data_IF_963577875823
#
_entry.id   IF_963577875823
#
_cell.length_a   1.000
_cell.length_b   1.000
_cell.length_c   1.000
_cell.angle_alpha   90.00
_cell.angle_beta   90.00
_cell.angle_gamma   90.00
#
_symmetry.space_group_name_H-M   'P 1'
#
loop_
_entity.id
_entity.type
_entity.pdbx_description
1 polymer ?
#
# COMPACT_ATOMS: atom_id res chain seq x y z
N UNK A 1 -4.95 20.44 22.21
CA UNK A 1 -5.10 19.92 20.38
C UNK A 1 -3.68 20.28 20.13
N UNK A 2 -3.11 19.40 19.86
CA UNK A 2 -1.38 19.45 18.60
C UNK A 2 -2.43 19.38 17.25
N UNK A 3 -2.34 20.56 16.46
CA UNK A 3 -2.30 20.71 14.82
C UNK A 3 -1.02 19.87 14.70
N UNK A 4 -0.66 18.98 14.21
CA UNK A 4 0.36 18.27 12.97
C UNK A 4 0.78 19.47 12.31
N UNK A 5 1.48 20.46 12.18
CA UNK A 5 1.80 20.64 11.01
C UNK A 5 2.42 20.24 10.27
N UNK A 6 2.32 19.99 8.79
CA UNK A 6 2.39 19.23 7.52
C UNK A 6 4.07 19.53 7.20
N UNK A 7 4.99 19.84 8.51
CA UNK A 7 6.46 19.70 8.17
C UNK A 7 7.40 18.57 8.23
N UNK A 8 6.80 17.30 9.11
CA UNK A 8 7.56 16.63 9.48
C UNK A 8 7.19 15.03 8.63
N UNK A 9 6.93 15.02 7.69
CA UNK A 9 6.47 14.11 6.59
C UNK A 9 7.23 14.13 5.39
N UNK A 10 8.27 13.83 4.96
CA UNK A 10 9.00 13.94 3.61
C UNK A 10 7.96 13.39 2.88
N UNK A 11 8.11 13.57 1.32
CA UNK A 11 7.19 12.58 0.61
C UNK A 11 7.57 11.22 0.58
N UNK A 12 6.15 10.30 0.74
CA UNK A 12 6.17 8.63 0.42
C UNK A 12 6.62 8.63 -1.21
N UNK A 13 7.51 7.59 -1.89
CA UNK A 13 7.82 7.06 -3.02
C UNK A 13 7.42 5.77 -3.12
N UNK A 14 6.47 5.22 -4.34
CA UNK A 14 6.08 3.62 -4.33
C UNK A 14 6.95 3.60 -5.77
N UNK A 15 7.71 2.47 -5.69
CA UNK A 15 8.34 2.43 -7.02
C UNK A 15 7.78 1.09 -7.38
N UNK A 16 7.58 0.76 -8.32
CA UNK A 16 6.89 -0.08 -8.86
C UNK A 16 7.62 -1.60 -10.01
N UNK A 17 8.30 -2.00 -9.53
CA UNK A 17 9.12 -3.10 -10.49
C UNK A 17 8.91 -3.65 -11.04
N UNK A 18 7.59 -4.17 -11.17
CA UNK A 18 6.68 -5.13 -12.52
C UNK A 18 5.33 -4.96 -11.74
N UNK A 19 4.01 -5.18 -12.50
CA UNK A 19 2.77 -5.60 -12.38
C UNK A 19 2.42 -6.70 -12.31
N UNK A 20 2.08 -7.21 -11.11
CA UNK A 20 1.18 -8.74 -10.69
C UNK A 20 0.12 -9.46 -11.68
N UNK A 21 0.57 -10.37 -12.59
CA UNK A 21 -0.30 -10.96 -13.19
C UNK A 21 -1.94 -11.70 -12.49
N UNK A 22 -2.41 -11.83 -13.85
CA UNK A 22 -3.75 -12.78 -13.15
C UNK A 22 -3.43 -14.04 -12.61
N UNK A 23 -2.73 -14.55 -12.64
CA UNK A 23 -2.47 -16.02 -12.12
C UNK A 23 -2.09 -15.80 -10.74
N UNK A 24 -0.90 -14.65 -10.19
CA UNK A 24 -1.36 -14.53 -8.59
C UNK A 24 -2.18 -13.61 -8.12
N UNK A 25 -2.88 -12.93 -9.15
CA UNK A 25 -4.29 -12.34 -8.41
C UNK A 25 -4.73 -13.79 -7.76
N UNK A 26 -5.33 -14.42 -9.00
CA UNK A 26 -6.37 -15.78 -8.63
C UNK A 26 -5.81 -16.80 -7.95
N UNK A 27 -4.80 -16.98 -7.85
CA UNK A 27 -3.43 -17.90 -6.43
C UNK A 27 -3.71 -17.08 -4.86
N UNK A 28 -3.87 -15.49 -5.20
CA UNK A 28 -4.25 -15.00 -3.91
C UNK A 28 -5.25 -14.60 -3.42
N UNK A 29 -6.65 -14.89 -4.45
CA UNK A 29 -8.14 -14.73 -4.89
C UNK A 29 -8.35 -15.83 -3.94
N UNK A 30 -7.89 -17.44 -4.32
CA UNK A 30 -8.59 -18.45 -4.18
C UNK A 30 -8.50 -18.44 -2.35
N UNK A 31 -6.99 -18.50 -1.95
CA UNK A 31 -6.37 -18.16 -0.73
C UNK A 31 -7.58 -17.78 0.15
N UNK A 32 -7.79 -16.20 -0.42
CA UNK A 32 -8.73 -15.39 0.46
C UNK A 32 -10.36 -16.22 0.51
N UNK A 33 -10.72 -16.55 -0.31
CA UNK A 33 -12.26 -17.49 -0.29
C UNK A 33 -12.05 -18.30 0.76
N UNK A 34 -10.92 -18.91 0.43
CA UNK A 34 -10.91 -20.54 0.99
C UNK A 34 -10.55 -20.01 2.56
N UNK A 35 -9.75 -19.43 2.55
CA UNK A 35 -9.03 -19.42 4.47
C UNK A 35 -8.46 -18.11 4.97
N UNK A 36 -9.42 -17.15 3.98
CA UNK A 36 -9.34 -15.59 4.86
C UNK A 36 -8.52 -14.68 4.17
N UNK A 37 -8.29 -13.92 5.03
CA UNK A 37 -7.15 -12.33 4.63
C UNK A 37 -5.69 -12.70 5.57
N UNK A 38 -5.83 -14.10 6.47
CA UNK A 38 -4.78 -14.19 7.49
C UNK A 38 -3.82 -14.75 6.50
N UNK A 39 -4.38 -16.15 5.89
CA UNK A 39 -3.42 -16.69 5.00
C UNK A 39 -2.96 -16.47 4.09
N UNK A 40 -3.04 -15.03 3.42
CA UNK A 40 -2.29 -14.28 2.47
C UNK A 40 -0.95 -14.37 2.86
N UNK A 41 -1.00 -13.71 3.65
CA UNK A 41 1.15 -13.68 3.90
C UNK A 41 1.97 -14.72 3.37
N UNK A 42 1.38 -15.66 3.89
CA UNK A 42 2.77 -17.06 3.16
C UNK A 42 2.46 -17.03 1.55
N UNK A 43 1.47 -16.96 0.94
CA UNK A 43 0.71 -16.87 -0.37
C UNK A 43 1.63 -15.67 -0.94
N UNK A 44 1.49 -14.50 -0.77
CA UNK A 44 2.10 -13.64 -0.80
C UNK A 44 4.34 -13.57 -0.84
N UNK A 45 4.11 -14.34 0.03
CA UNK A 45 5.85 -14.86 0.14
C UNK A 45 6.24 -15.73 -0.84
N UNK A 46 5.13 -16.31 -0.88
CA UNK A 46 5.33 -17.57 -1.98
C UNK A 46 5.89 -17.15 -3.24
N UNK A 47 5.16 -15.76 -3.76
CA UNK A 47 5.07 -14.80 -4.78
C UNK A 47 6.67 -14.73 -5.26
N UNK A 48 7.28 -15.15 -5.94
CA UNK A 48 8.84 -15.66 -6.24
C UNK A 48 9.41 -14.06 -6.58
N UNK A 49 8.51 -13.15 -7.26
CA UNK A 49 8.67 -11.72 -7.83
C UNK A 49 8.51 -10.23 -7.02
N UNK A 50 9.53 -9.86 -6.21
CA UNK A 50 8.72 -8.31 -5.63
C UNK A 50 8.71 -7.87 -6.54
N UNK A 51 7.24 -6.94 -6.42
CA UNK A 51 6.39 -6.46 -7.23
C UNK A 51 7.06 -4.69 -7.27
N UNK A 52 7.90 -4.94 -6.20
CA UNK A 52 8.29 -2.75 -5.92
C UNK A 52 8.62 -2.57 -4.55
N UNK A 53 8.92 -1.45 -4.74
CA UNK A 53 9.06 -0.99 -2.86
C UNK A 53 8.39 0.10 -2.51
N UNK A 54 8.22 0.49 -1.08
CA UNK A 54 7.04 1.36 -0.63
C UNK A 54 8.55 2.30 0.02
N UNK A 55 9.23 3.49 0.00
CA UNK A 55 10.21 4.22 0.56
C UNK A 55 9.30 5.15 1.87
N UNK A 56 9.57 4.88 2.73
CA UNK A 56 8.83 5.33 3.91
C UNK A 56 10.05 6.32 4.51
N UNK A 57 8.91 7.93 4.41
CA UNK A 57 10.20 9.27 5.01
C UNK A 57 10.99 9.06 5.93
N UNK A 58 11.84 9.14 5.70
CA UNK A 58 13.07 9.17 7.41
C UNK A 58 12.70 10.99 7.86
N UNK A 59 12.57 10.51 9.53
CA UNK A 59 12.03 11.75 10.70
C UNK A 59 13.43 12.56 10.66
N UNK A 60 13.38 14.01 10.42
CA UNK A 60 14.14 15.02 10.61
C UNK A 60 14.74 15.19 11.89
N UNK A 61 13.71 14.91 12.84
CA UNK A 61 13.56 15.41 14.45
C UNK A 61 14.47 14.18 14.91
N UNK A 62 14.48 13.40 14.81
CA UNK A 62 15.44 11.80 15.08
C UNK A 62 16.64 11.72 15.16
N UNK A 63 17.73 11.10 15.80
CA UNK A 63 18.96 10.92 15.61
C UNK A 63 19.42 10.50 14.20
N UNK A 64 20.75 9.84 13.91
CA UNK A 64 20.75 10.47 12.04
C UNK A 64 20.51 8.93 11.72
N UNK A 65 20.27 8.07 12.76
CA UNK A 65 19.85 6.54 11.99
C UNK A 65 18.61 6.64 11.62
N UNK A 66 17.52 7.27 12.09
CA UNK A 66 16.26 7.90 11.53
C UNK A 66 15.57 8.59 10.37
N UNK A 67 16.58 9.12 10.31
CA UNK A 67 16.73 10.57 8.89
C UNK A 67 16.92 9.75 7.36
N UNK A 68 17.28 8.19 7.25
CA UNK A 68 17.18 7.83 6.20
C UNK A 68 15.84 7.20 5.87
N UNK A 69 15.02 7.19 4.11
CA UNK A 69 13.92 6.45 3.91
C UNK A 69 13.78 5.34 4.43
N UNK A 70 13.18 4.08 5.08
CA UNK A 70 12.83 2.61 5.19
C UNK A 70 11.74 2.20 4.34
N UNK A 71 12.77 1.44 3.22
CA UNK A 71 12.04 0.35 2.20
C UNK A 71 11.25 -0.70 3.28
N UNK A 72 10.38 -0.58 2.30
CA UNK A 72 9.52 -1.83 2.81
C UNK A 72 8.81 -2.23 1.25
N UNK A 73 8.97 -3.79 1.34
CA UNK A 73 8.80 -4.40 -0.07
C UNK A 73 7.35 -4.24 -0.12
N UNK A 74 7.17 -4.39 -1.99
CA UNK A 74 5.33 -4.71 -2.53
C UNK A 74 5.72 -6.17 -2.70
N UNK A 75 4.91 -7.28 -2.42
CA UNK A 75 4.58 -8.27 -2.98
C UNK A 75 3.78 -8.90 -4.28
N UNK A 76 3.05 -7.73 -3.76
CA UNK A 76 1.69 -7.38 -5.02
C UNK A 76 1.51 -6.20 -5.46
N UNK A 77 1.49 -5.63 -6.81
CA UNK A 77 1.36 -4.44 -6.95
C UNK A 77 0.02 -4.48 -8.78
N UNK A 78 -0.88 -3.89 -8.14
CA UNK A 78 -1.33 -4.22 -9.69
C UNK A 78 -2.37 -2.74 -10.10
N UNK A 79 -2.63 -2.40 -11.40
CA UNK A 79 -3.60 -1.55 -11.76
C UNK A 79 -4.43 -1.48 -12.46
N UNK A 80 -5.49 -1.07 -12.34
CA UNK A 80 -7.38 -1.01 -13.18
C UNK A 80 -7.72 0.49 -13.24
N UNK A 81 -7.76 0.52 -14.45
CA UNK A 81 -8.57 1.52 -15.01
C UNK A 81 -9.97 1.09 -15.06
N UNK A 82 -10.69 2.30 -14.21
CA UNK A 82 -11.72 2.11 -13.77
C UNK A 82 -12.81 3.99 -14.24
N UNK A 83 -13.99 3.35 -14.89
CA UNK A 83 -14.70 4.77 -15.05
C UNK A 83 -14.21 6.00 -14.27
N UNK A 84 -14.17 6.10 -12.86
CA UNK A 84 -13.71 7.41 -12.13
C UNK A 84 -12.02 7.72 -12.28
N UNK A 85 -11.37 7.20 -12.79
CA UNK A 85 -9.97 6.89 -13.14
C UNK A 85 -9.40 6.01 -13.05
N UNK A 86 -8.18 6.18 -12.17
CA UNK A 86 -7.41 4.54 -12.11
C UNK A 86 -7.46 4.12 -10.62
N UNK A 87 -7.19 3.04 -10.34
CA UNK A 87 -7.14 2.54 -9.29
C UNK A 87 -5.72 1.35 -9.28
N UNK A 88 -5.20 1.63 -7.97
CA UNK A 88 -3.95 0.71 -7.94
C UNK A 88 -3.54 0.31 -6.29
N UNK A 89 -3.72 -0.86 -6.61
CA UNK A 89 -3.65 -2.06 -5.31
C UNK A 89 -1.87 -2.14 -5.10
N UNK A 90 -1.42 -2.38 -3.79
CA UNK A 90 -0.37 -2.55 -3.09
C UNK A 90 -0.46 -3.48 -2.56
N UNK A 91 -0.08 -4.53 -2.17
CA UNK A 91 0.18 -5.14 -0.71
C UNK A 91 1.86 -5.30 -0.93
N UNK A 92 2.25 -4.52 0.27
CA UNK A 92 3.41 -4.80 1.56
C UNK A 92 3.81 -6.02 2.49
N UNK A 93 4.62 -6.62 2.68
CA UNK A 93 5.36 -7.59 3.05
C UNK A 93 5.55 -7.15 4.61
N UNK A 94 5.06 -5.91 5.16
CA UNK A 94 5.19 -5.13 6.51
C UNK A 94 4.36 -4.56 6.39
N UNK A 95 4.24 -4.34 7.73
CA UNK A 95 3.48 -3.17 8.51
C UNK A 95 4.11 -1.46 7.82
N UNK A 96 3.10 -0.40 7.04
CA UNK A 96 3.85 0.51 6.62
C UNK A 96 3.54 1.91 7.37
N UNK A 97 2.49 1.61 7.93
CA UNK A 97 2.33 2.86 9.67
C UNK A 97 2.53 3.99 8.80
N UNK A 98 1.57 4.39 7.83
CA UNK A 98 0.89 6.15 7.15
C UNK A 98 0.18 6.51 8.09
N UNK A 99 0.51 7.48 8.60
CA UNK A 99 0.21 8.73 9.31
C UNK A 99 -0.30 8.07 10.87
N UNK A 100 0.87 7.35 11.32
CA UNK A 100 1.14 7.25 12.77
C UNK A 100 2.78 7.37 13.15
N UNK A 101 2.40 7.96 14.11
CA UNK A 101 4.48 8.44 14.84
C UNK A 101 4.92 7.44 14.49
N UNK A 102 6.39 7.86 14.22
CA UNK A 102 7.43 7.48 13.73
C UNK A 102 8.08 6.00 14.05
N UNK A 103 7.37 6.13 15.71
CA UNK A 103 7.98 5.10 16.83
C UNK A 103 7.78 4.17 16.47
N UNK A 104 5.88 3.69 15.45
CA UNK A 104 5.25 2.84 15.89
C UNK A 104 5.38 2.18 14.81
N UNK A 105 5.72 2.94 13.13
CA UNK A 105 5.12 3.00 11.95
C UNK A 105 6.94 2.18 12.11
N UNK A 106 7.81 1.78 12.13
CA UNK A 106 8.61 1.24 12.38
C UNK A 106 8.87 0.03 12.76
N UNK A 107 7.98 -0.55 13.28
CA UNK A 107 8.23 -1.56 14.01
C UNK A 107 7.73 -2.92 13.20
N UNK A 108 8.37 -3.71 12.76
CA UNK A 108 8.60 -5.31 11.94
C UNK A 108 7.28 -6.14 12.73
N UNK A 109 5.98 -5.78 12.62
CA UNK A 109 5.10 -6.93 12.86
C UNK A 109 4.81 -7.75 11.36
N UNK A 110 4.55 -8.83 11.84
CA UNK A 110 4.55 -9.80 10.81
C UNK A 110 3.13 -9.87 10.47
N UNK A 111 3.12 -8.62 9.90
CA UNK A 111 1.34 -8.67 9.27
C UNK A 111 1.70 -7.79 7.40
N UNK A 112 0.82 -8.14 6.47
CA UNK A 112 0.76 -7.64 5.22
C UNK A 112 0.07 -6.01 5.36
N UNK A 113 0.04 -5.00 4.89
CA UNK A 113 -0.80 -4.35 4.96
C UNK A 113 -1.31 -3.84 3.23
N UNK A 114 -2.39 -3.99 2.55
CA UNK A 114 -3.15 -3.12 1.54
C UNK A 114 -3.13 -2.26 1.32
N UNK A 115 -2.65 -1.45 0.30
CA UNK A 115 -2.81 0.33 0.05
C UNK A 115 -3.59 -0.19 -1.11
N UNK A 116 -5.05 0.62 -0.90
CA UNK A 116 -5.98 1.09 -2.20
C UNK A 116 -5.76 2.69 -2.27
N UNK A 117 -4.95 2.83 -3.67
CA UNK A 117 -4.85 3.77 -4.32
C UNK A 117 -5.78 4.13 -5.65
N UNK A 118 -6.40 5.18 -5.10
CA UNK A 118 -7.50 6.26 -5.79
C UNK A 118 -7.32 7.40 -6.93
N UNK A 119 -7.05 7.44 -8.35
CA UNK A 119 -6.40 8.36 -8.59
C UNK A 119 -7.99 9.09 -9.50
N UNK A 120 -8.02 9.95 -9.19
CA UNK A 120 -9.27 10.88 -10.04
C UNK A 120 -8.54 11.14 -11.45
N UNK A 121 -9.89 11.47 -12.18
CA UNK A 121 -9.57 12.45 -13.74
C UNK A 121 -8.89 13.52 -13.57
N UNK A 122 -8.56 13.97 -12.92
CA UNK A 122 -7.72 15.47 -12.74
C UNK A 122 -6.21 14.51 -12.69
N UNK A 123 -5.68 13.92 -12.37
CA UNK A 123 -4.37 12.83 -11.70
C UNK A 123 -3.99 12.92 -10.32
N UNK A 124 -4.86 13.43 -9.52
CA UNK A 124 -4.75 13.46 -8.14
C UNK A 124 -5.28 12.18 -7.59
N UNK A 125 -4.57 11.43 -6.40
CA UNK A 125 -5.02 10.63 -6.18
C UNK A 125 -5.14 10.71 -3.92
N UNK A 126 -6.09 9.31 -4.11
CA UNK A 126 -5.93 9.51 -2.45
C UNK A 126 -5.81 7.95 -1.89
N UNK A 127 -4.89 7.53 -1.39
CA UNK A 127 -4.43 6.18 -1.03
C UNK A 127 -4.80 5.95 0.76
N UNK A 128 -5.66 4.97 1.03
CA UNK A 128 -6.15 4.19 1.70
C UNK A 128 -5.37 2.48 2.61
N UNK A 129 -4.63 2.64 3.83
CA UNK A 129 -4.14 1.71 4.14
C UNK A 129 -5.07 0.65 4.99
N UNK A 130 -5.02 -0.74 4.87
CA UNK A 130 -5.45 -1.55 5.35
C UNK A 130 -4.93 -2.79 5.62
N UNK A 131 -5.01 -2.93 7.06
CA UNK A 131 -4.74 -4.60 7.44
C UNK A 131 -5.68 -5.69 6.85
N UNK A 132 -4.95 -6.86 7.57
CA UNK A 132 -6.05 -8.24 6.66
C UNK A 132 -7.31 -8.37 7.31
N UNK A 133 -8.00 -7.85 8.29
CA UNK A 133 -9.18 -7.94 9.00
C UNK A 133 -9.92 -6.70 8.07
N UNK A 134 -9.43 -5.32 7.20
CA UNK A 134 -10.05 -4.27 6.85
C UNK A 134 -9.72 -5.09 4.81
N UNK A 135 -9.45 -5.96 4.75
CA UNK A 135 -9.15 -6.24 3.07
C UNK A 135 -10.05 -7.83 2.86
N UNK A 136 -11.02 -6.54 1.28
CA UNK A 136 -12.24 -7.31 0.56
C UNK A 136 -11.61 -8.04 -0.79
N UNK A 137 -12.23 -8.80 -1.07
CA UNK A 137 -12.28 -9.12 -2.35
C UNK A 137 -13.69 -8.82 -3.43
N UNK A 138 -13.48 -8.14 -3.91
CA UNK A 138 -14.69 -7.72 -5.33
C UNK A 138 -14.85 -8.14 -6.20
N UNK A 139 -15.87 -9.25 -6.33
CA UNK A 139 -16.01 -10.20 -7.41
C UNK A 139 -16.09 -9.94 -9.07
N UNK A 140 -16.96 -8.48 -8.85
CA UNK A 140 -16.98 -7.61 -10.57
C UNK A 140 -16.13 -7.21 -10.66
N UNK A 141 -15.21 -6.66 -10.22
CA UNK A 141 -13.88 -5.72 -10.64
C UNK A 141 -12.98 -6.84 -10.48
N UNK A 142 -12.82 -7.65 -9.68
CA UNK A 142 -11.52 -8.95 -9.63
C UNK A 142 -10.64 -8.16 -9.15
N UNK A 143 -11.50 -7.85 -7.87
CA UNK A 143 -9.64 -7.33 -7.54
C UNK A 143 -10.15 -6.83 -5.73
N UNK A 144 -8.35 -6.93 -4.98
CA UNK A 144 -8.78 -6.46 -3.55
C UNK A 144 -8.72 -5.20 -3.45
N UNK A 145 -9.45 -4.72 -2.51
CA UNK A 145 -9.75 -3.74 -2.04
C UNK A 145 -10.17 -3.36 -0.30
N UNK A 146 -9.78 -1.92 0.10
CA UNK A 146 -10.30 -1.36 1.10
C UNK A 146 -11.76 -1.69 1.53
N UNK A 147 -12.46 -2.65 2.62
CA UNK A 147 -13.65 -2.76 3.00
C UNK A 147 -13.90 -1.24 3.71
N UNK A 148 -15.18 -1.14 3.18
CA UNK A 148 -15.57 0.37 2.92
C UNK A 148 -15.05 1.72 3.46
N UNK A 149 -13.78 1.75 1.99
CA UNK A 149 -13.51 2.74 1.53
C UNK A 149 -13.16 3.92 1.89
N UNK A 150 -14.82 4.26 2.18
CA UNK A 150 -15.50 5.84 2.16
C UNK A 150 -15.30 5.85 3.87
N UNK A 151 -15.12 5.17 4.25
CA UNK A 151 -15.15 5.10 6.23
C UNK A 151 -13.84 5.37 6.37
N UNK A 152 -13.02 5.10 5.84
CA UNK A 152 -11.40 4.74 6.64
C UNK A 152 -10.77 6.24 6.09
N UNK A 153 -9.81 6.60 7.08
CA UNK A 153 -9.19 7.91 6.98
C UNK A 153 -8.45 7.98 5.55
N UNK A 154 -8.48 9.04 4.69
CA UNK A 154 -6.96 9.36 3.83
C UNK A 154 -5.42 9.31 4.92
N UNK A 155 -4.57 8.15 4.13
CA UNK A 155 -3.29 8.10 4.72
C UNK A 155 -2.34 8.78 3.54
N UNK A 156 -2.61 8.85 2.14
CA UNK A 156 -1.92 9.03 1.74
C UNK A 156 -2.92 10.32 1.20
N UNK A 157 -2.31 11.30 0.48
CA UNK A 157 -2.75 12.56 0.11
C UNK A 157 -2.06 12.99 -1.24
N UNK A 158 -2.76 13.01 -2.14
CA UNK A 158 -1.90 14.08 -3.35
C UNK A 158 -1.41 13.32 -4.09
N UNK A 159 -1.48 11.84 -3.91
CA UNK A 159 -0.86 11.54 -4.99
C UNK A 159 -0.90 11.49 -6.08
N UNK A 160 0.45 11.20 -6.79
CA UNK A 160 0.48 11.12 -8.53
C UNK A 160 1.36 9.92 -8.89
N UNK A 161 0.87 10.10 -10.01
CA UNK A 161 1.79 8.78 -11.32
C UNK A 161 2.59 9.50 -11.92
N UNK A 162 4.34 9.18 -11.75
CA UNK A 162 5.25 9.46 -12.43
C UNK A 162 5.82 8.88 -13.36
N UNK A 163 6.05 9.20 -14.71
CA UNK A 163 7.27 8.23 -15.13
C UNK A 163 8.50 8.26 -14.42
N UNK A 164 9.39 7.61 -14.33
CA UNK A 164 10.59 7.64 -14.36
C UNK A 164 11.53 7.54 -15.42
N UNK A 165 12.00 8.72 -15.83
CA UNK A 165 12.68 9.41 -17.10
C UNK A 165 13.84 8.58 -16.39
N UNK A 166 14.62 7.60 -17.06
CA UNK A 166 16.04 6.97 -16.95
C UNK A 166 16.57 8.06 -17.78
#
# INVERSE_FOLDING_TARGET
MARSDGKDHGPIDILVDHWSTDAERDALQHTFIDHGAEELLPVLHGLHERAGVVLLPGVQSLGERVRQPTPKNLLFARDRVTKAGRQLIFIADQHVGFGEPAIYARGELQEFNLLDIRIGPDGKGVGKVAGADKVTYNKQSKMFEVKNYAELPARLVDVHVEKMTR
#
